data_IF_114236424526
#
_entry.id   IF_114236424526
#
_cell.length_a   1.000
_cell.length_b   1.000
_cell.length_c   1.000
_cell.angle_alpha   90.00
_cell.angle_beta   90.00
_cell.angle_gamma   90.00
#
_symmetry.space_group_name_H-M   'P 1'
#
loop_
_entity.id
_entity.type
_entity.pdbx_description
1 polymer ?
#
# COMPACT_ATOMS: atom_id res chain seq x y z
N UNK A 1 -68.65 0.96 -8.98
CA UNK A 1 -68.60 0.72 -10.71
C UNK A 1 -69.99 1.21 -10.95
N UNK A 2 -70.90 0.38 -11.26
CA UNK A 2 -72.30 0.80 -10.94
C UNK A 2 -73.29 2.09 -10.88
N UNK A 3 -72.73 2.70 -9.98
CA UNK A 3 -73.03 4.31 -9.55
C UNK A 3 -72.21 5.01 -10.37
N UNK A 4 -71.22 4.71 -10.62
CA UNK A 4 -70.24 5.31 -11.69
C UNK A 4 -70.88 5.95 -13.12
N UNK A 5 -71.21 4.32 -13.17
CA UNK A 5 -71.96 4.25 -14.74
C UNK A 5 -73.54 5.39 -14.82
N UNK A 6 -73.75 5.00 -13.82
CA UNK A 6 -75.52 6.12 -13.65
C UNK A 6 -75.54 7.23 -13.63
N UNK A 7 -74.82 7.77 -12.99
CA UNK A 7 -74.11 9.23 -12.82
C UNK A 7 -73.42 9.89 -14.16
N UNK A 8 -73.14 9.40 -15.20
CA UNK A 8 -72.16 9.19 -16.44
C UNK A 8 -73.20 9.32 -17.55
N UNK A 9 -74.41 8.29 -17.44
CA UNK A 9 -75.37 7.99 -18.40
C UNK A 9 -76.38 9.15 -18.17
N UNK A 10 -76.70 9.64 -16.72
CA UNK A 10 -77.74 10.68 -16.56
C UNK A 10 -77.18 11.77 -16.92
N UNK A 11 -75.59 12.24 -16.51
CA UNK A 11 -75.40 13.01 -17.41
C UNK A 11 -75.26 13.45 -18.81
N UNK A 12 -75.04 12.26 -19.53
CA UNK A 12 -74.98 12.02 -20.86
C UNK A 12 -76.42 12.53 -21.58
N UNK A 13 -77.68 12.22 -20.90
CA UNK A 13 -79.09 11.97 -20.94
C UNK A 13 -79.38 13.90 -20.92
N UNK A 14 -79.14 13.91 -20.09
CA UNK A 14 -79.20 15.96 -19.78
C UNK A 14 -78.72 17.16 -20.29
N UNK A 15 -77.38 16.50 -20.95
CA UNK A 15 -76.61 17.44 -21.98
C UNK A 15 -76.95 16.85 -23.42
N UNK A 16 -77.72 15.85 -23.94
CA UNK A 16 -78.05 15.98 -24.90
C UNK A 16 -78.99 16.52 -25.24
N UNK A 17 -79.81 16.75 -24.31
CA UNK A 17 -81.44 17.38 -24.47
C UNK A 17 -81.04 19.17 -24.43
N UNK A 18 -80.31 19.32 -23.95
CA UNK A 18 -79.93 20.75 -23.80
C UNK A 18 -79.51 21.33 -25.31
N UNK A 19 -79.59 21.26 -26.23
CA UNK A 19 -78.00 21.53 -27.36
C UNK A 19 -79.11 22.12 -28.90
N UNK A 20 -80.61 23.00 -28.84
CA UNK A 20 -81.11 23.17 -29.68
C UNK A 20 -81.68 24.57 -29.85
N UNK A 21 -81.16 25.28 -28.92
CA UNK A 21 -82.11 26.90 -29.31
C UNK A 21 -80.65 27.51 -29.60
N UNK A 22 -80.94 28.00 -31.07
CA UNK A 22 -79.77 28.90 -31.74
C UNK A 22 -80.32 30.35 -31.45
N UNK A 23 -79.21 31.33 -30.78
CA UNK A 23 -79.19 32.77 -31.07
C UNK A 23 -78.97 33.63 -32.29
N UNK A 24 -79.64 34.13 -32.41
CA UNK A 24 -79.39 35.42 -33.80
C UNK A 24 -79.48 36.69 -33.55
N UNK A 25 -78.92 37.35 -34.39
CA UNK A 25 -79.28 38.92 -34.18
C UNK A 25 -79.78 38.89 -35.62
N UNK A 26 -81.47 39.97 -35.38
CA UNK A 26 -81.42 40.52 -36.83
C UNK A 26 -82.01 41.77 -36.11
N UNK A 27 -81.74 42.32 -36.80
CA UNK A 27 -82.30 44.21 -37.03
C UNK A 27 -82.76 44.71 -35.78
N UNK A 28 -80.97 44.41 -35.01
CA UNK A 28 -80.73 44.63 -33.55
C UNK A 28 -81.23 44.59 -32.60
N UNK A 29 -82.39 43.18 -32.58
CA UNK A 29 -82.44 42.30 -31.69
C UNK A 29 -82.27 40.99 -31.64
N UNK A 30 -81.74 40.00 -30.38
CA UNK A 30 -81.84 38.50 -30.30
C UNK A 30 -82.58 38.22 -30.76
N UNK A 31 -82.83 37.05 -31.66
CA UNK A 31 -83.54 36.15 -31.52
C UNK A 31 -83.33 35.12 -31.15
N UNK A 32 -84.24 33.95 -30.01
CA UNK A 32 -83.54 32.50 -29.93
C UNK A 32 -84.58 31.95 -30.98
N UNK A 33 -83.85 31.15 -32.35
CA UNK A 33 -84.81 30.07 -33.03
C UNK A 33 -84.51 28.97 -32.27
N UNK A 34 -85.58 27.97 -31.93
CA UNK A 34 -85.76 26.59 -31.42
C UNK A 34 -86.52 25.52 -32.78
N UNK A 35 -85.77 25.11 -33.66
CA UNK A 35 -87.40 24.23 -34.45
C UNK A 35 -87.39 25.20 -35.59
N UNK A 36 -88.73 25.53 -35.32
CA UNK A 36 -89.58 26.39 -36.13
C UNK A 36 -90.14 27.69 -35.21
N UNK A 37 -89.89 27.83 -33.65
CA UNK A 37 -90.11 29.16 -33.40
C UNK A 37 -89.16 30.20 -33.26
N UNK A 38 -89.24 31.13 -33.41
CA UNK A 38 -88.61 32.52 -33.05
C UNK A 38 -88.99 32.94 -31.93
N UNK A 39 -88.48 33.07 -30.78
CA UNK A 39 -88.26 33.75 -29.91
C UNK A 39 -87.72 35.03 -29.34
N UNK A 40 -88.57 35.63 -28.90
CA UNK A 40 -88.17 37.22 -28.90
C UNK A 40 -88.07 37.82 -27.01
N UNK A 41 -87.29 37.93 -26.10
CA UNK A 41 -87.56 38.15 -25.10
C UNK A 41 -88.29 36.62 -24.19
N UNK A 42 -88.28 35.66 -24.43
CA UNK A 42 -88.31 34.41 -24.13
C UNK A 42 -90.25 34.23 -24.46
N UNK A 43 -90.80 35.01 -25.32
CA UNK A 43 -92.10 34.88 -25.86
C UNK A 43 -92.22 34.68 -27.44
N UNK A 44 -92.63 33.92 -28.03
CA UNK A 44 -93.17 33.14 -29.56
C UNK A 44 -93.73 34.09 -30.15
N UNK A 45 -92.90 34.95 -30.96
CA UNK A 45 -93.40 36.18 -32.21
C UNK A 45 -93.52 35.49 -33.36
N UNK A 46 -93.23 34.37 -33.76
CA UNK A 46 -93.25 33.56 -35.06
C UNK A 46 -94.62 34.23 -35.55
N UNK A 47 -95.30 34.17 -35.47
CA UNK A 47 -96.38 34.40 -36.10
C UNK A 47 -96.67 36.12 -36.32
N UNK A 48 -96.25 37.21 -35.59
CA UNK A 48 -96.29 38.46 -35.38
C UNK A 48 -95.10 38.89 -36.69
N UNK A 49 -94.35 38.28 -36.95
CA UNK A 49 -93.18 38.59 -37.74
C UNK A 49 -93.50 38.59 -39.47
N UNK A 50 -92.96 39.30 -40.35
CA UNK A 50 -93.39 38.68 -41.88
C UNK A 50 -92.49 38.05 -42.41
N UNK A 51 -93.22 37.62 -43.39
CA UNK A 51 -92.54 36.39 -44.14
C UNK A 51 -91.56 36.47 -43.86
N UNK A 52 -90.96 37.62 -44.66
CA UNK A 52 -89.39 37.97 -45.27
C UNK A 52 -88.48 38.19 -44.19
N UNK A 53 -88.76 38.30 -42.58
CA UNK A 53 -88.16 38.55 -41.35
C UNK A 53 -88.04 37.46 -41.16
N UNK A 54 -89.26 36.48 -40.88
CA UNK A 54 -88.89 35.14 -40.62
C UNK A 54 -87.70 34.40 -41.44
N UNK A 55 -87.96 34.29 -42.65
CA UNK A 55 -87.11 33.68 -43.61
C UNK A 55 -85.31 34.59 -43.03
N UNK A 56 -85.33 35.62 -43.17
CA UNK A 56 -83.93 36.33 -42.74
C UNK A 56 -83.50 35.84 -41.39
N UNK A 57 -84.64 35.65 -40.65
CA UNK A 57 -84.27 35.21 -38.84
C UNK A 57 -83.88 33.44 -38.76
N UNK A 58 -84.46 32.36 -39.82
CA UNK A 58 -84.34 31.07 -39.89
C UNK A 58 -82.75 30.93 -40.88
N UNK A 59 -82.55 31.85 -41.58
CA UNK A 59 -81.35 31.96 -43.08
C UNK A 59 -80.28 31.89 -41.88
N UNK A 60 -80.63 33.18 -40.79
CA UNK A 60 -79.14 33.34 -40.19
C UNK A 60 -79.35 32.14 -39.12
N UNK A 61 -79.93 31.86 -38.44
CA UNK A 61 -79.96 30.66 -37.70
C UNK A 61 -79.39 29.50 -38.30
N UNK A 62 -79.72 28.83 -39.90
CA UNK A 62 -79.00 27.99 -40.02
C UNK A 62 -77.13 28.10 -40.40
N UNK A 63 -76.99 29.34 -40.89
CA UNK A 63 -75.80 29.80 -40.78
C UNK A 63 -75.17 29.86 -39.34
N UNK A 64 -75.60 30.07 -38.53
CA UNK A 64 -74.60 29.86 -37.35
C UNK A 64 -74.69 28.45 -36.68
N UNK A 65 -75.83 27.93 -37.15
CA UNK A 65 -75.54 26.53 -36.39
C UNK A 65 -74.45 25.84 -37.94
N UNK A 66 -74.04 25.96 -38.84
CA UNK A 66 -73.47 25.71 -39.70
C UNK A 66 -71.86 25.82 -39.32
N UNK A 67 -71.85 27.49 -38.78
CA UNK A 67 -70.04 27.87 -37.49
C UNK A 67 -70.18 27.18 -36.93
N UNK A 68 -71.37 26.84 -36.12
CA UNK A 68 -70.87 26.15 -34.39
C UNK A 68 -70.60 24.53 -34.89
N UNK A 69 -71.52 24.19 -36.07
CA UNK A 69 -70.73 22.74 -36.27
C UNK A 69 -69.40 22.39 -36.67
N UNK A 70 -68.78 23.39 -37.96
CA UNK A 70 -67.88 23.74 -38.33
C UNK A 70 -66.80 23.70 -37.00
N UNK A 71 -66.84 24.76 -36.17
CA UNK A 71 -66.03 24.91 -34.81
C UNK A 71 -66.18 23.77 -34.21
N UNK A 72 -67.00 23.18 -33.55
CA UNK A 72 -66.80 21.76 -33.07
C UNK A 72 -66.00 20.66 -33.76
N UNK A 73 -66.42 21.13 -35.10
CA UNK A 73 -65.24 19.62 -35.71
C UNK A 73 -63.70 20.36 -35.94
N UNK A 74 -64.01 21.16 -35.89
CA UNK A 74 -62.06 21.52 -35.93
C UNK A 74 -61.77 21.77 -34.33
N UNK A 75 -62.41 21.96 -33.62
CA UNK A 75 -61.79 21.68 -31.95
C UNK A 75 -61.63 20.32 -31.84
N UNK A 76 -62.56 19.45 -32.30
CA UNK A 76 -62.08 17.90 -32.77
C UNK A 76 -60.93 17.07 -33.17
N UNK A 77 -60.51 17.98 -34.08
CA UNK A 77 -59.36 17.73 -34.83
C UNK A 77 -58.04 18.38 -34.54
N UNK A 78 -58.19 19.52 -33.83
CA UNK A 78 -57.35 20.02 -32.90
C UNK A 78 -57.11 19.23 -31.57
N UNK A 79 -58.22 18.83 -31.05
CA UNK A 79 -57.90 17.72 -29.56
C UNK A 79 -57.25 16.09 -30.35
N UNK A 80 -57.57 15.77 -31.59
CA UNK A 80 -56.91 14.68 -31.93
C UNK A 80 -55.88 14.99 -32.47
N UNK A 81 -55.17 15.78 -32.88
CA UNK A 81 -54.11 16.33 -33.08
C UNK A 81 -52.94 16.65 -31.97
N UNK A 82 -53.50 17.03 -30.86
CA UNK A 82 -52.81 17.48 -29.65
C UNK A 82 -52.50 15.95 -28.67
N UNK A 83 -53.86 15.03 -28.75
CA UNK A 83 -53.39 13.71 -28.09
C UNK A 83 -52.44 13.13 -29.35
N UNK A 84 -52.42 13.27 -30.26
CA UNK A 84 -51.48 12.21 -31.18
C UNK A 84 -50.22 12.76 -30.95
N UNK A 85 -50.14 14.35 -30.69
CA UNK A 85 -48.89 14.61 -30.72
C UNK A 85 -47.65 13.92 -28.94
N UNK A 86 -49.02 13.80 -27.85
CA UNK A 86 -48.55 13.79 -26.66
C UNK A 86 -48.50 12.13 -26.40
N UNK A 87 -49.40 11.74 -27.21
CA UNK A 87 -48.77 10.06 -27.64
C UNK A 87 -47.63 9.84 -28.01
N UNK A 88 -47.07 10.39 -29.40
CA UNK A 88 -45.97 10.49 -29.75
C UNK A 88 -44.83 10.49 -29.06
N UNK A 89 -44.88 11.88 -28.24
CA UNK A 89 -43.89 12.11 -27.57
C UNK A 89 -43.65 11.28 -26.28
N UNK A 90 -44.78 10.53 -25.54
CA UNK A 90 -44.33 9.92 -24.54
C UNK A 90 -43.87 8.25 -24.84
N UNK A 91 -44.39 7.65 -26.44
CA UNK A 91 -43.29 6.97 -26.89
C UNK A 91 -42.18 7.55 -27.20
N UNK A 92 -41.51 8.89 -27.34
CA UNK A 92 -40.36 8.44 -27.64
C UNK A 92 -39.51 8.75 -26.50
N UNK A 93 -40.07 9.25 -25.30
CA UNK A 93 -39.53 9.49 -24.28
C UNK A 93 -39.37 7.84 -23.68
N UNK A 94 -40.27 7.30 -23.77
CA UNK A 94 -40.02 5.60 -22.78
C UNK A 94 -38.70 5.29 -23.76
N UNK A 95 -38.76 5.22 -24.97
CA UNK A 95 -37.47 4.54 -26.23
C UNK A 95 -36.55 4.87 -25.97
N UNK A 96 -36.38 6.39 -25.21
CA UNK A 96 -35.00 6.79 -24.72
C UNK A 96 -34.47 6.83 -23.27
N UNK A 97 -35.95 6.53 -22.46
CA UNK A 97 -35.38 5.90 -21.10
C UNK A 97 -34.79 4.32 -20.99
N UNK A 98 -35.70 3.40 -22.21
CA UNK A 98 -35.36 2.10 -21.91
C UNK A 98 -33.84 2.00 -23.02
N UNK A 99 -33.28 3.28 -23.95
CA UNK A 99 -32.47 3.59 -24.18
C UNK A 99 -31.25 3.69 -23.10
N UNK A 100 -31.30 4.83 -22.26
CA UNK A 100 -30.04 4.74 -21.18
C UNK A 100 -30.43 3.53 -20.25
N UNK A 101 -31.32 3.27 -19.70
CA UNK A 101 -31.18 1.86 -19.14
C UNK A 101 -30.34 0.72 -19.68
N UNK A 102 -30.07 0.59 -20.79
CA UNK A 102 -29.39 -0.19 -21.54
C UNK A 102 -28.34 -0.52 -21.49
N UNK A 103 -28.06 1.38 -21.92
CA UNK A 103 -26.68 1.50 -21.45
C UNK A 103 -26.01 1.63 -20.49
N UNK A 104 -26.44 1.86 -19.44
CA UNK A 104 -26.25 1.94 -17.68
C UNK A 104 -26.20 0.55 -17.51
N UNK A 105 -26.38 -0.58 -18.04
CA UNK A 105 -26.80 -1.91 -17.43
C UNK A 105 -25.30 -2.23 -18.36
N UNK A 106 -24.99 -2.04 -19.23
CA UNK A 106 -23.34 -2.61 -20.37
C UNK A 106 -22.20 -1.53 -19.44
N UNK A 107 -22.80 -0.63 -18.95
CA UNK A 107 -21.00 0.14 -18.31
C UNK A 107 -21.03 -0.33 -16.95
N UNK A 108 -22.33 -1.05 -16.14
CA UNK A 108 -22.22 -1.58 -15.26
C UNK A 108 -21.89 -2.71 -15.39
N UNK A 109 -22.07 -3.60 -16.14
CA UNK A 109 -21.33 -5.07 -16.12
C UNK A 109 -19.58 -4.70 -16.76
N UNK A 110 -19.51 -4.08 -17.28
CA UNK A 110 -18.18 -3.63 -17.75
C UNK A 110 -17.48 -3.36 -16.09
N UNK A 111 -17.66 -1.76 -15.79
CA UNK A 111 -17.56 -2.12 -14.53
C UNK A 111 -17.08 -3.32 -13.44
N UNK A 112 -18.18 -3.78 -13.51
CA UNK A 112 -17.97 -5.35 -12.65
C UNK A 112 -17.01 -5.92 -13.22
N UNK A 113 -16.88 -6.43 -14.04
CA UNK A 113 -15.78 -7.27 -14.58
C UNK A 113 -14.63 -6.52 -14.42
N UNK A 114 -14.49 -5.53 -15.22
CA UNK A 114 -12.99 -4.82 -14.20
C UNK A 114 -12.81 -4.75 -13.17
N UNK A 115 -13.78 -4.63 -12.21
CA UNK A 115 -13.43 -4.76 -10.50
C UNK A 115 -13.20 -6.13 -10.15
N UNK A 116 -13.74 -6.89 -11.00
CA UNK A 116 -13.56 -8.60 -10.17
C UNK A 116 -12.21 -8.99 -11.00
N UNK A 117 -11.23 -8.67 -11.98
CA UNK A 117 -10.35 -8.68 -12.72
C UNK A 117 -9.16 -7.82 -11.62
N UNK A 118 -9.26 -6.52 -11.22
CA UNK A 118 -8.65 -6.11 -10.58
C UNK A 118 -8.05 -6.56 -9.14
N UNK A 119 -9.77 -7.08 -8.76
CA UNK A 119 -9.70 -8.23 -7.14
C UNK A 119 -8.50 -8.99 -7.15
N UNK A 120 -8.65 -9.93 -8.78
CA UNK A 120 -8.15 -11.31 -8.51
C UNK A 120 -6.82 -11.18 -8.91
N UNK A 121 -6.54 -9.95 -9.39
CA UNK A 121 -5.04 -9.36 -9.80
C UNK A 121 -4.34 -9.38 -8.67
N UNK A 122 -4.97 -8.34 -7.64
CA UNK A 122 -4.36 -7.60 -6.24
C UNK A 122 -4.62 -9.48 -5.51
N UNK A 123 -5.10 -10.17 -5.83
CA UNK A 123 -5.32 -11.39 -4.54
C UNK A 123 -3.91 -12.47 -5.03
N UNK A 124 -4.03 -12.54 -6.41
CA UNK A 124 -2.63 -12.54 -7.19
C UNK A 124 -0.88 -12.21 -6.39
N UNK A 125 -1.08 -10.97 -6.90
CA UNK A 125 0.12 -10.18 -6.14
C UNK A 125 0.38 -10.42 -4.94
N UNK A 126 -1.01 -10.37 -4.02
CA UNK A 126 -0.40 -10.71 -2.28
C UNK A 126 -0.21 -12.15 -2.26
N UNK A 127 -0.43 -12.94 -2.87
CA UNK A 127 -0.33 -14.33 -2.62
C UNK A 127 1.53 -14.67 -2.93
N UNK A 128 1.50 -13.83 -4.02
CA UNK A 128 3.73 -14.24 -4.48
C UNK A 128 4.12 -13.38 -3.77
N UNK A 129 3.57 -12.21 -2.99
CA UNK A 129 4.23 -11.47 -1.76
C UNK A 129 4.37 -12.24 -0.96
N UNK A 130 3.49 -12.63 -0.27
CA UNK A 130 3.27 -13.68 1.05
C UNK A 130 4.39 -14.70 0.99
N UNK A 131 4.76 -15.31 -0.45
CA UNK A 131 5.38 -16.79 -0.98
C UNK A 131 7.33 -16.15 -1.11
N UNK A 132 7.53 -14.94 -1.14
CA UNK A 132 8.62 -14.31 -1.37
C UNK A 132 8.93 -13.98 0.11
N UNK A 133 8.14 -13.32 1.52
CA UNK A 133 8.65 -12.90 2.36
C UNK A 133 8.84 -14.79 3.30
N UNK A 134 7.85 -15.64 2.89
CA UNK A 134 8.39 -16.35 3.41
C UNK A 134 9.65 -17.37 3.06
N UNK A 135 9.75 -16.98 1.85
CA UNK A 135 11.56 -17.56 1.62
C UNK A 135 12.44 -16.75 2.18
N UNK A 136 12.20 -15.53 2.01
CA UNK A 136 13.44 -14.62 2.68
C UNK A 136 13.18 -14.85 4.54
N UNK A 137 12.79 -15.30 4.94
CA UNK A 137 12.30 -15.50 6.76
C UNK A 137 13.31 -16.88 6.35
N UNK A 138 12.83 -17.68 5.31
CA UNK A 138 13.36 -19.41 5.90
C UNK A 138 15.39 -18.88 5.46
N UNK A 139 15.76 -18.09 4.39
CA UNK A 139 16.91 -17.95 3.93
C UNK A 139 17.63 -17.28 5.49
N UNK A 140 16.89 -16.13 5.51
CA UNK A 140 17.72 -15.45 6.76
C UNK A 140 17.52 -16.15 7.90
N UNK A 141 16.63 -17.17 8.27
CA UNK A 141 17.28 -18.14 9.47
C UNK A 141 18.02 -18.89 9.20
N UNK A 142 18.25 -19.72 8.47
CA UNK A 142 19.78 -20.47 7.71
C UNK A 142 20.49 -19.71 8.03
N UNK A 143 21.11 -18.82 7.57
CA UNK A 143 22.29 -17.54 7.55
C UNK A 143 22.23 -17.17 8.85
N UNK A 144 21.11 -17.36 9.42
CA UNK A 144 21.50 -16.70 11.14
C UNK A 144 21.85 -18.36 12.03
N UNK A 145 21.33 -18.97 11.61
CA UNK A 145 21.87 -20.56 12.45
C UNK A 145 23.62 -21.01 11.98
N UNK A 146 23.86 -20.58 10.67
CA UNK A 146 24.90 -20.55 10.02
C UNK A 146 26.34 -19.46 10.61
N UNK A 147 25.81 -18.31 10.68
CA UNK A 147 26.69 -17.40 11.68
C UNK A 147 27.21 -17.54 12.95
N UNK A 148 25.93 -17.97 13.56
CA UNK A 148 25.94 -18.74 15.14
C UNK A 148 27.07 -19.80 15.21
N UNK A 149 26.94 -20.64 14.46
CA UNK A 149 27.54 -22.04 14.24
C UNK A 149 29.39 -21.22 14.05
N UNK A 150 29.63 -20.42 13.03
CA UNK A 150 30.88 -20.10 12.80
C UNK A 150 31.33 -19.16 13.90
N UNK A 151 30.41 -18.35 14.60
CA UNK A 151 31.09 -17.91 15.59
C UNK A 151 31.41 -18.39 16.93
N UNK A 152 30.77 -19.80 17.63
CA UNK A 152 30.86 -20.74 18.08
C UNK A 152 32.13 -21.34 17.85
N UNK A 153 32.41 -21.57 16.64
CA UNK A 153 33.97 -21.63 16.48
C UNK A 153 35.37 -21.46 16.59
N UNK A 154 35.01 -19.86 15.81
CA UNK A 154 35.91 -18.83 16.20
C UNK A 154 36.14 -18.85 17.94
N UNK A 155 34.91 -18.67 18.44
CA UNK A 155 35.27 -18.77 20.29
C UNK A 155 36.57 -19.37 20.23
N UNK A 156 36.01 -20.75 20.05
CA UNK A 156 36.66 -22.11 20.63
C UNK A 156 38.24 -22.06 19.64
N UNK A 157 38.36 -21.72 18.57
CA UNK A 157 39.93 -21.59 17.86
C UNK A 157 40.57 -20.48 18.90
N UNK A 158 40.24 -18.97 19.09
CA UNK A 158 40.80 -18.07 19.82
C UNK A 158 41.13 -18.70 21.38
N UNK A 159 40.50 -19.56 21.84
CA UNK A 159 40.44 -19.79 23.37
C UNK A 159 41.43 -20.92 23.42
N UNK A 160 41.56 -21.58 22.01
CA UNK A 160 42.66 -22.60 21.95
C UNK A 160 44.11 -21.76 21.36
N UNK A 161 44.08 -20.81 21.00
CA UNK A 161 44.82 -20.04 19.90
C UNK A 161 45.47 -19.44 22.04
N UNK A 162 44.83 -18.59 22.73
CA UNK A 162 45.31 -18.06 23.50
C UNK A 162 45.81 -18.92 25.07
N UNK A 163 45.55 -19.89 24.69
CA UNK A 163 45.76 -21.06 25.34
C UNK A 163 47.34 -21.25 25.27
N UNK A 164 47.93 -21.37 23.93
CA UNK A 164 48.48 -21.91 23.60
C UNK A 164 49.72 -20.70 23.42
N UNK A 165 49.49 -19.87 23.23
CA UNK A 165 50.53 -18.44 23.22
C UNK A 165 50.85 -18.16 24.56
N UNK A 166 49.62 -18.70 25.61
CA UNK A 166 50.47 -18.21 27.24
C UNK A 166 51.16 -19.15 27.61
N UNK A 167 51.19 -20.62 27.12
CA UNK A 167 52.30 -21.88 27.17
C UNK A 167 53.46 -21.43 26.74
N UNK A 168 53.43 -21.03 25.19
CA UNK A 168 54.52 -20.45 24.46
C UNK A 168 55.39 -19.40 25.11
N UNK A 169 54.41 -18.60 25.98
CA UNK A 169 55.13 -17.26 26.88
C UNK A 169 55.41 -17.97 28.24
N UNK A 170 55.03 -18.68 28.54
CA UNK A 170 56.32 -19.27 29.56
C UNK A 170 56.93 -20.23 29.82
N UNK A 171 57.09 -20.75 28.31
CA UNK A 171 58.61 -21.42 28.06
C UNK A 171 59.64 -20.62 27.61
N UNK A 172 59.13 -19.48 27.36
CA UNK A 172 60.41 -18.72 26.25
C UNK A 172 61.02 -17.88 27.62
N UNK A 173 59.75 -17.41 28.82
CA UNK A 173 60.25 -16.47 30.27
C UNK A 173 61.39 -17.89 30.79
N UNK A 174 61.29 -18.90 30.75
CA UNK A 174 61.95 -20.01 31.39
C UNK A 174 63.25 -20.18 30.43
N UNK A 175 63.23 -20.29 29.50
CA UNK A 175 64.32 -20.60 28.64
C UNK A 175 65.18 -18.99 28.67
N UNK A 176 64.59 -17.71 28.69
CA UNK A 176 65.53 -16.39 29.19
C UNK A 176 66.02 -16.73 30.33
N UNK A 177 65.28 -17.07 31.14
CA UNK A 177 66.18 -16.95 33.25
C UNK A 177 66.68 -17.90 33.15
N UNK A 178 66.96 -19.33 32.03
CA UNK A 178 67.70 -20.01 32.34
C UNK A 178 69.32 -19.59 31.27
N UNK A 179 68.88 -18.68 30.14
CA UNK A 179 70.25 -18.22 29.45
C UNK A 179 70.99 -17.52 30.25
N UNK A 180 69.93 -16.23 31.15
CA UNK A 180 70.51 -15.03 31.99
C UNK A 180 71.11 -15.84 33.13
N UNK A 181 70.56 -17.23 33.45
CA UNK A 181 71.74 -17.85 35.15
C UNK A 181 72.93 -18.53 34.38
N UNK A 182 73.28 -18.84 33.07
CA UNK A 182 73.98 -19.38 32.37
C UNK A 182 74.89 -18.18 32.12
N UNK A 183 74.41 -17.14 31.61
CA UNK A 183 75.69 -15.72 30.99
C UNK A 183 76.07 -15.53 32.38
N UNK A 184 75.33 -15.65 33.39
CA UNK A 184 75.99 -14.62 34.72
C UNK A 184 77.12 -15.76 35.19
N UNK A 185 76.72 -17.32 35.81
CA UNK A 185 77.54 -18.53 35.94
C UNK A 185 79.15 -18.32 34.79
N UNK A 186 79.17 -18.07 33.23
CA UNK A 186 80.32 -18.18 32.77
C UNK A 186 80.71 -16.88 32.80
N UNK A 187 80.20 -15.37 33.11
CA UNK A 187 81.25 -14.77 33.82
C UNK A 187 81.55 -14.74 35.35
N UNK A 188 81.58 -15.19 35.90
CA UNK A 188 81.93 -15.98 37.07
C UNK A 188 83.13 -16.51 36.99
N UNK A 189 83.20 -17.88 36.06
CA UNK A 189 84.36 -18.34 35.52
C UNK A 189 85.04 -17.80 34.83
N UNK A 190 84.88 -16.93 34.10
CA UNK A 190 85.86 -16.15 33.26
C UNK A 190 86.35 -15.15 34.35
N UNK A 191 86.05 -14.57 35.06
CA UNK A 191 86.82 -13.91 36.25
C UNK A 191 87.93 -14.84 37.52
N UNK A 192 86.84 -15.81 37.74
CA UNK A 192 88.09 -16.52 38.35
C UNK A 192 89.17 -16.94 37.47
N UNK A 193 88.84 -17.75 36.28
CA UNK A 193 90.22 -18.13 35.51
C UNK A 193 91.25 -16.51 34.96
N UNK A 194 90.40 -15.73 34.97
CA UNK A 194 91.53 -14.23 35.01
C UNK A 194 92.36 -13.99 35.80
N UNK A 195 91.47 -13.90 36.99
CA UNK A 195 92.45 -14.13 38.31
C UNK A 195 93.51 -15.05 38.74
N UNK A 196 93.24 -16.08 38.52
CA UNK A 196 93.90 -17.71 38.45
C UNK A 196 94.99 -17.04 37.74
N UNK A 197 95.11 -16.64 36.25
CA UNK A 197 95.88 -16.44 34.91
C UNK A 197 96.67 -14.98 35.56
N UNK A 198 96.41 -13.97 36.31
CA UNK A 198 97.19 -13.29 37.02
C UNK A 198 98.36 -13.51 38.29
N UNK A 199 97.65 -13.96 39.23
CA UNK A 199 98.10 -14.58 40.02
C UNK A 199 99.55 -15.92 39.67
N UNK A 200 99.16 -16.82 38.60
CA UNK A 200 100.07 -17.50 38.31
C UNK A 200 101.35 -16.85 37.38
N UNK A 201 101.12 -15.84 37.04
CA UNK A 201 101.82 -15.37 35.83
C UNK A 201 102.48 -14.30 37.05
N UNK A 202 102.11 -13.38 37.89
CA UNK A 202 102.90 -12.50 38.98
C UNK A 202 104.06 -13.66 39.98
N UNK A 203 103.15 -14.71 40.19
CA UNK A 203 103.86 -15.86 41.37
C UNK A 203 105.06 -16.26 40.32
N UNK A 204 104.95 -17.02 39.05
CA UNK A 204 106.11 -17.45 37.90
C UNK A 204 107.16 -16.10 37.89
N UNK A 205 107.04 -14.56 37.59
CA UNK A 205 107.37 -13.46 37.58
C UNK A 205 108.38 -13.57 38.83
N UNK A 206 107.82 -13.43 39.55
CA UNK A 206 108.61 -13.37 41.22
C UNK A 206 109.52 -14.31 41.51
N UNK A 207 108.44 -15.72 41.33
CA UNK A 207 110.00 -16.98 41.23
C UNK A 207 111.15 -17.09 40.43
N UNK A 208 110.75 -16.41 39.31
CA UNK A 208 112.24 -16.66 38.03
C UNK A 208 112.89 -15.68 38.87
N UNK A 209 112.68 -14.46 39.52
CA UNK A 209 113.64 -13.50 39.79
C UNK A 209 114.70 -13.85 41.13
N UNK A 210 113.98 -15.44 41.86
CA UNK A 210 114.83 -15.26 43.24
C UNK A 210 114.23 -14.67 44.54
N UNK A 211 113.46 -13.56 44.32
CA UNK A 211 112.57 -12.53 44.99
C UNK A 211 111.86 -13.39 46.22
N UNK A 212 111.28 -14.78 45.96
CA UNK A 212 110.75 -15.28 47.10
C UNK A 212 111.43 -16.42 47.94
N UNK A 213 111.05 -16.42 49.57
CA UNK A 213 111.64 -17.03 50.30
C UNK A 213 110.99 -18.56 50.37
N UNK A 214 111.49 -19.82 50.71
CA UNK A 214 111.19 -20.64 50.42
C UNK A 214 109.44 -20.92 51.64
N UNK A 215 109.08 -20.10 52.45
CA UNK A 215 107.84 -19.82 53.32
C UNK A 215 106.84 -19.19 51.93
N UNK A 216 107.10 -17.94 51.89
CA UNK A 216 106.39 -17.29 50.73
C UNK A 216 106.03 -17.88 49.44
N UNK A 217 106.83 -18.97 48.78
CA UNK A 217 106.41 -20.02 47.65
C UNK A 217 105.22 -20.64 48.19
N UNK A 218 105.64 -21.45 49.52
CA UNK A 218 104.50 -21.97 49.94
C UNK A 218 103.25 -21.36 50.00
N UNK A 219 103.01 -20.19 50.81
CA UNK A 219 102.01 -19.55 50.75
C UNK A 219 101.09 -19.11 49.02
N UNK A 220 102.10 -18.58 48.48
CA UNK A 220 101.43 -18.66 46.82
C UNK A 220 101.38 -19.32 46.37
N UNK A 221 101.40 -20.87 46.48
CA UNK A 221 100.81 -21.97 46.09
C UNK A 221 100.08 -22.64 46.80
N UNK A 222 99.31 -22.05 47.77
CA UNK A 222 97.92 -22.79 48.58
C UNK A 222 97.34 -21.64 48.38
N UNK A 223 97.72 -20.02 47.84
CA UNK A 223 96.84 -19.02 47.25
C UNK A 223 96.39 -19.83 45.48
N UNK A 224 97.09 -20.11 44.91
CA UNK A 224 96.93 -20.48 43.90
C UNK A 224 95.80 -21.73 43.17
N UNK A 225 96.22 -22.63 44.95
CA UNK A 225 95.88 -24.00 45.14
C UNK A 225 93.96 -23.80 45.20
N UNK A 226 93.91 -22.59 46.02
CA UNK A 226 93.09 -22.09 46.38
C UNK A 226 92.00 -21.39 45.03
N UNK A 227 92.62 -20.63 44.43
CA UNK A 227 92.33 -19.75 43.03
C UNK A 227 91.62 -21.07 41.97
N UNK A 228 92.45 -22.15 41.73
CA UNK A 228 91.79 -23.39 41.19
C UNK A 228 91.09 -24.35 41.90
N UNK A 229 90.88 -23.91 43.17
CA UNK A 229 89.35 -24.57 43.44
C UNK A 229 88.25 -23.59 42.99
N UNK A 230 88.59 -22.54 42.91
CA UNK A 230 87.24 -21.41 42.64
C UNK A 230 86.94 -21.96 41.19
N UNK A 231 87.77 -21.76 40.59
CA UNK A 231 87.96 -22.09 39.17
C UNK A 231 87.24 -23.27 39.15
N UNK A 232 87.03 -24.26 39.67
CA UNK A 232 86.56 -25.92 39.20
C UNK A 232 85.12 -25.52 39.94
N UNK A 233 84.72 -25.09 41.20
CA UNK A 233 83.76 -24.59 41.99
C UNK A 233 82.91 -23.82 40.71
N UNK A 234 83.23 -23.16 40.17
CA UNK A 234 82.20 -21.96 39.04
C UNK A 234 82.30 -22.92 38.00
N UNK A 235 83.17 -23.73 37.27
CA UNK A 235 82.91 -24.26 36.10
C UNK A 235 81.89 -25.23 36.44
N UNK A 236 81.89 -26.04 37.93
CA UNK A 236 80.70 -26.87 38.34
C UNK A 236 79.44 -26.29 38.56
N UNK A 237 79.27 -25.34 38.86
CA UNK A 237 77.99 -24.40 39.29
C UNK A 237 77.43 -24.47 37.87
N UNK A 238 78.09 -24.04 36.61
CA UNK A 238 77.78 -23.29 35.38
C UNK A 238 77.39 -24.72 34.52
N UNK A 239 78.17 -26.12 34.98
CA UNK A 239 77.73 -27.56 34.49
C UNK A 239 76.35 -27.76 35.31
N UNK A 240 76.29 -27.39 36.15
CA UNK A 240 74.76 -27.73 36.78
C UNK A 240 73.17 -27.36 36.38
N UNK A 241 73.76 -25.97 35.53
CA UNK A 241 72.46 -25.07 34.99
C UNK A 241 72.50 -25.36 33.60
#
# INVERSE_FOLDING_TARGET
>A
MKTFQLFFTLFFLVVVNSLTAQEVSFDNQVYVVYKKAIILNGEEVTKDLTKEQQTGIFDLAKVKNFENEALEKEKEEAAKEKEAVSEKKEKEAEKEIKQKEKQAEKERKEQEKSAEEAVKQKEEQAKAEEKEIEEKEKEAKEAAKQKEKEAKEKEKEEKAQEKERKAEEKAKEKEEKAIEKKKKATKDVEKATEKLEKDTKKFDKLKGKGELSPNDIEEWNEKLEKLKEKVVDSKEKLGKL
#
